data_IF_967557824329
#
_entry.id   IF_967557824329
#
_cell.length_a   1.000
_cell.length_b   1.000
_cell.length_c   1.000
_cell.angle_alpha   90.00
_cell.angle_beta   90.00
_cell.angle_gamma   90.00
#
_symmetry.space_group_name_H-M   'P 1'
#
loop_
_entity.id
_entity.type
_entity.pdbx_description
1 polymer ?
#
# COMPACT_ATOMS: atom_id res chain seq x y z
N UNK A 1 0.10 2.57 12.58
CA UNK A 1 0.33 3.45 13.85
C UNK A 1 1.90 3.91 13.73
N UNK A 2 2.96 2.72 14.31
CA UNK A 2 3.92 2.83 14.69
C UNK A 2 4.58 3.99 13.52
N UNK A 3 4.25 3.68 12.23
CA UNK A 3 4.88 4.24 11.06
C UNK A 3 4.27 5.89 11.17
N UNK A 4 3.73 6.37 12.16
CA UNK A 4 3.66 8.09 12.37
C UNK A 4 2.03 8.46 12.11
N UNK A 5 1.42 7.09 11.94
CA UNK A 5 -0.28 7.68 12.26
C UNK A 5 -1.05 7.46 12.80
N UNK A 6 -1.30 8.85 13.46
CA UNK A 6 -2.32 9.28 14.71
C UNK A 6 -3.22 8.76 14.31
N UNK A 7 -3.96 7.83 15.65
CA UNK A 7 -5.17 7.18 15.47
C UNK A 7 -6.62 8.00 16.04
N UNK A 8 -6.10 9.55 16.72
CA UNK A 8 -6.83 10.46 16.85
C UNK A 8 -7.18 11.25 15.51
N UNK A 9 -6.66 11.15 14.98
CA UNK A 9 -6.74 11.99 13.21
C UNK A 9 -7.54 11.34 12.08
N UNK A 10 -7.11 9.71 12.29
CA UNK A 10 -7.60 8.67 11.22
C UNK A 10 -8.10 7.72 12.30
N UNK A 11 -8.99 7.24 11.28
CA UNK A 11 -9.93 6.02 11.56
C UNK A 11 -9.52 4.84 11.58
N UNK A 12 -9.04 4.24 12.14
CA UNK A 12 -7.98 2.65 12.05
C UNK A 12 -8.46 1.70 12.39
N UNK A 13 -9.15 0.77 11.81
CA UNK A 13 -9.97 -0.74 11.85
C UNK A 13 -9.59 -1.77 11.55
N UNK A 14 -10.30 -2.94 12.17
CA UNK A 14 -9.92 -3.96 11.31
C UNK A 14 -11.33 -4.37 10.11
N UNK A 15 -11.06 -4.39 8.87
CA UNK A 15 -12.52 -4.68 8.22
C UNK A 15 -14.00 -5.63 8.44
N UNK A 16 -13.39 -6.66 9.19
CA UNK A 16 -13.80 -7.87 9.57
C UNK A 16 -14.67 -7.41 10.91
N UNK A 17 -14.59 -6.51 11.28
CA UNK A 17 -15.01 -5.84 12.87
C UNK A 17 -16.22 -4.67 12.17
N UNK A 18 -16.61 -4.47 11.28
CA UNK A 18 -17.49 -3.60 10.70
C UNK A 18 -17.98 -4.43 9.20
N UNK A 19 -19.52 -5.29 9.32
CA UNK A 19 -20.20 -6.06 9.07
C UNK A 19 -20.70 -5.47 7.56
N UNK A 20 -20.94 -4.09 7.97
CA UNK A 20 -21.68 -3.54 6.70
C UNK A 20 -20.55 -3.66 5.18
N UNK A 21 -19.22 -3.47 5.44
CA UNK A 21 -18.33 -4.16 4.35
C UNK A 21 -18.87 -5.31 3.58
N UNK A 22 -18.95 -6.27 4.11
CA UNK A 22 -19.68 -7.55 3.47
C UNK A 22 -20.65 -7.44 2.77
N UNK A 23 -22.11 -6.18 3.84
CA UNK A 23 -23.27 -6.48 3.15
C UNK A 23 -23.26 -5.71 2.18
N UNK A 24 -22.50 -4.36 2.67
CA UNK A 24 -22.97 -3.73 1.15
C UNK A 24 -21.95 -4.29 0.02
N UNK A 25 -20.83 -4.84 0.16
CA UNK A 25 -19.80 -5.95 -0.66
C UNK A 25 -20.99 -6.80 -1.74
N UNK A 26 -22.31 -7.85 -1.03
CA UNK A 26 -22.85 -8.38 -1.63
C UNK A 26 -23.66 -7.29 -2.72
N UNK A 27 -24.36 -6.23 -2.38
CA UNK A 27 -25.01 -5.31 -3.19
C UNK A 27 -24.12 -4.88 -4.68
N UNK A 28 -22.95 -4.56 -4.41
CA UNK A 28 -21.60 -4.40 -5.35
C UNK A 28 -21.87 -5.01 -6.25
N UNK A 29 -21.63 -6.38 -5.73
CA UNK A 29 -21.68 -7.89 -6.85
C UNK A 29 -23.12 -8.02 -7.06
N UNK A 30 -23.59 -8.20 -6.86
CA UNK A 30 -24.94 -7.99 -7.49
C UNK A 30 -25.37 -7.05 -8.55
N UNK A 31 -24.51 -5.76 -8.42
CA UNK A 31 -24.55 -4.62 -9.44
C UNK A 31 -23.58 -4.94 -10.41
N UNK A 32 -22.56 -5.73 -10.16
CA UNK A 32 -21.27 -5.76 -11.16
C UNK A 32 -21.75 -6.93 -12.24
N UNK A 33 -21.10 -6.83 -13.62
CA UNK A 33 -21.31 -7.73 -14.39
C UNK A 33 -19.70 -9.05 -14.72
N UNK A 34 -20.11 -10.11 -14.92
CA UNK A 34 -18.98 -10.85 -14.73
C UNK A 34 -18.22 -10.39 -16.21
N UNK A 35 -18.46 -10.30 -17.06
CA UNK A 35 -17.54 -9.76 -17.83
C UNK A 35 -16.87 -8.50 -17.75
N UNK A 36 -16.86 -7.64 -16.93
CA UNK A 36 -16.32 -6.32 -15.94
C UNK A 36 -15.42 -7.03 -15.64
N UNK A 37 -15.80 -7.99 -14.64
CA UNK A 37 -14.58 -8.42 -13.64
C UNK A 37 -13.55 -9.41 -14.01
N UNK A 38 -14.07 -10.44 -15.72
CA UNK A 38 -12.93 -10.95 -15.88
C UNK A 38 -12.44 -10.78 -17.18
N UNK A 39 -12.16 -8.94 -16.94
CA UNK A 39 -11.55 -8.10 -18.02
C UNK A 39 -10.35 -7.53 -17.63
N UNK A 40 -10.35 -7.65 -15.68
CA UNK A 40 -9.54 -7.10 -15.18
C UNK A 40 -8.08 -7.40 -15.44
N UNK A 41 -7.40 -6.86 -15.22
CA UNK A 41 -5.81 -7.53 -15.55
C UNK A 41 -4.94 -8.04 -14.74
N UNK A 42 -5.82 -7.51 -13.38
CA UNK A 42 -5.01 -8.57 -12.48
C UNK A 42 -5.92 -10.21 -11.81
N UNK A 43 -7.10 -10.00 -12.11
CA UNK A 43 -8.12 -10.84 -12.23
C UNK A 43 -6.94 -12.04 -12.76
N UNK A 44 -6.89 -11.76 -13.84
CA UNK A 44 -6.72 -12.57 -14.98
C UNK A 44 -4.94 -13.17 -14.78
N UNK A 45 -3.88 -12.13 -14.18
CA UNK A 45 -2.68 -12.49 -13.67
C UNK A 45 -2.52 -13.76 -12.19
N UNK A 46 -3.86 -13.66 -11.65
CA UNK A 46 -4.07 -13.79 -10.53
C UNK A 46 -4.55 -15.11 -10.70
N UNK A 47 -5.56 -15.56 -11.86
CA UNK A 47 -6.30 -16.86 -11.57
C UNK A 47 -5.57 -17.95 -12.57
N UNK A 48 -4.89 -16.99 -13.29
CA UNK A 48 -3.54 -18.18 -14.32
C UNK A 48 -2.49 -18.84 -13.02
N UNK A 49 -2.27 -18.22 -12.05
CA UNK A 49 -1.58 -18.46 -11.04
C UNK A 49 -2.12 -19.24 -10.35
N UNK A 50 -3.54 -19.19 -9.17
CA UNK A 50 -3.87 -20.37 -9.07
C UNK A 50 -4.54 -21.44 -9.60
N UNK A 51 -5.08 -21.45 -10.62
CA UNK A 51 -5.17 -22.43 -11.38
C UNK A 51 -3.86 -23.03 -12.03
N UNK A 52 -2.76 -22.98 -11.85
CA UNK A 52 -1.41 -23.46 -11.81
C UNK A 52 -0.89 -24.11 -10.74
N UNK A 53 -1.36 -23.52 -9.55
CA UNK A 53 -1.02 -23.84 -8.15
C UNK A 53 -1.84 -25.21 -7.59
N UNK A 54 -3.40 -24.62 -7.56
CA UNK A 54 -3.99 -25.32 -6.77
C UNK A 54 -4.93 -26.26 -7.80
N UNK A 55 -5.29 -25.66 -9.13
CA UNK A 55 -5.82 -26.64 -10.45
C UNK A 55 -7.27 -25.73 -10.19
N UNK A 56 -7.72 -24.87 -9.73
CA UNK A 56 -9.08 -24.33 -9.74
C UNK A 56 -8.93 -22.70 -9.11
N UNK A 57 -9.82 -22.10 -9.68
CA UNK A 57 -9.63 -20.26 -9.47
C UNK A 57 -11.03 -19.83 -8.40
N UNK A 58 -10.47 -19.58 -7.38
CA UNK A 58 -11.42 -19.35 -6.11
C UNK A 58 -12.09 -17.89 -6.89
N UNK A 59 -13.52 -18.27 -6.31
CA UNK A 59 -14.87 -17.30 -6.70
C UNK A 59 -14.37 -15.79 -6.18
N UNK A 60 -14.04 -15.74 -4.73
CA UNK A 60 -13.77 -14.65 -4.11
C UNK A 60 -12.55 -13.71 -5.14
N UNK A 61 -11.95 -14.49 -5.62
CA UNK A 61 -10.91 -14.25 -7.12
C UNK A 61 -11.17 -12.90 -7.94
N UNK A 62 -12.53 -13.22 -8.25
CA UNK A 62 -13.68 -12.90 -9.33
C UNK A 62 -14.56 -11.92 -8.64
N UNK A 63 -14.66 -11.63 -7.19
CA UNK A 63 -15.74 -11.20 -6.70
C UNK A 63 -15.36 -10.04 -5.39
N UNK A 64 -14.04 -10.01 -5.27
CA UNK A 64 -13.77 -8.74 -4.35
C UNK A 64 -12.91 -7.77 -4.78
N UNK A 65 -13.12 -7.16 -5.91
CA UNK A 65 -12.99 -5.51 -6.35
C UNK A 65 -14.66 -5.08 -6.22
N UNK A 66 -15.54 -5.68 -6.30
CA UNK A 66 -16.87 -5.03 -5.52
C UNK A 66 -17.25 -5.14 -4.27
N UNK A 67 -16.28 -5.72 -3.49
CA UNK A 67 -15.87 -5.66 -2.01
C UNK A 67 -15.40 -4.67 -1.71
N UNK A 68 -14.15 -4.07 -2.67
CA UNK A 68 -13.02 -3.25 -2.30
C UNK A 68 -13.96 -1.75 -2.40
N UNK A 69 -15.34 -1.96 -3.79
CA UNK A 69 -16.01 -0.32 -4.10
C UNK A 69 -16.57 -0.76 -2.81
N UNK A 70 -17.09 -1.24 -1.73
CA UNK A 70 -18.15 -1.23 -1.13
C UNK A 70 -17.26 -0.41 0.47
N UNK A 71 -15.47 -1.19 0.58
CA UNK A 71 -15.15 -0.77 1.43
C UNK A 71 -14.74 0.88 1.47
N UNK A 72 -14.93 1.79 0.04
CA UNK A 72 -14.27 2.52 -0.33
C UNK A 72 -15.35 3.92 -0.23
N UNK A 73 -17.40 3.48 -1.03
CA UNK A 73 -18.43 3.85 -0.77
C UNK A 73 -18.94 3.87 0.23
N UNK A 74 -19.11 3.03 1.07
CA UNK A 74 -19.41 3.19 2.65
C UNK A 74 -19.05 4.36 3.36
N UNK A 75 -17.85 4.84 3.14
CA UNK A 75 -17.43 6.04 3.52
C UNK A 75 -17.57 7.52 3.12
N UNK A 76 -18.24 7.21 2.34
CA UNK A 76 -18.23 8.01 1.24
C UNK A 76 -17.17 8.82 0.45
N UNK A 77 -16.30 8.36 0.59
CA UNK A 77 -14.90 8.79 0.23
C UNK A 77 -14.52 9.35 -1.04
N UNK A 78 -13.99 11.08 -1.18
CA UNK A 78 -14.24 11.70 -2.14
C UNK A 78 -12.60 11.21 -3.16
N UNK A 79 -11.40 11.34 -2.01
CA UNK A 79 -10.27 11.09 -2.61
C UNK A 79 -9.83 9.37 -2.25
N UNK A 80 -9.52 9.08 -3.06
CA UNK A 80 -8.51 7.01 -3.16
C UNK A 80 -7.48 7.48 -2.81
N UNK A 81 -6.16 7.39 -1.87
CA UNK A 81 -4.87 6.95 -2.42
C UNK A 81 -3.82 5.91 -2.55
N UNK A 82 -4.02 5.20 -3.76
CA UNK A 82 -3.77 4.02 -4.23
C UNK A 82 -2.46 4.44 -5.53
N UNK A 83 -1.98 3.18 -5.53
CA UNK A 83 -0.64 2.92 -6.48
C UNK A 83 -1.73 2.81 -8.16
N UNK A 84 -1.20 3.08 -8.66
CA UNK A 84 -1.54 3.19 -10.35
C UNK A 84 -1.37 1.44 -10.81
N UNK A 85 -0.76 0.09 -10.24
CA UNK A 85 -1.79 -0.84 -10.26
C UNK A 85 -3.00 -0.81 -9.57
N UNK A 86 -4.02 -0.31 -9.10
CA UNK A 86 -5.24 -0.39 -8.79
C UNK A 86 -6.61 0.35 -9.39
N UNK A 87 -5.48 1.17 -10.47
CA UNK A 87 -6.82 2.23 -11.39
C UNK A 87 -7.64 1.40 -12.08
N UNK A 88 -7.96 0.56 -12.47
CA UNK A 88 -8.83 -0.77 -13.02
C UNK A 88 -10.12 -0.50 -11.56
N UNK A 89 -9.47 -1.14 -10.30
CA UNK A 89 -10.10 -1.57 -9.50
C UNK A 89 -10.98 0.38 -9.01
N UNK A 90 -10.55 1.45 -9.37
CA UNK A 90 -10.87 2.78 -9.09
C UNK A 90 -12.00 3.11 -10.24
N UNK A 91 -11.61 2.89 -11.51
CA UNK A 91 -12.76 2.65 -12.46
C UNK A 91 -13.92 1.83 -12.16
N UNK A 92 -13.68 0.66 -11.55
CA UNK A 92 -14.84 -0.20 -11.66
C UNK A 92 -15.92 0.41 -10.39
N UNK A 93 -15.17 0.70 -8.98
CA UNK A 93 -15.88 1.65 -8.36
C UNK A 93 -16.71 2.56 -8.63
N UNK A 94 -16.06 3.38 -9.48
CA UNK A 94 -16.82 4.05 -10.06
C UNK A 94 -17.78 3.97 -10.74
N UNK A 95 -17.71 3.39 -11.46
CA UNK A 95 -18.73 2.40 -12.50
C UNK A 95 -20.11 2.07 -11.72
N UNK A 96 -19.35 1.02 -10.60
CA UNK A 96 -20.32 0.49 -9.60
C UNK A 96 -21.60 1.76 -9.21
N UNK A 97 -20.38 2.12 -8.37
CA UNK A 97 -21.43 4.06 -7.62
C UNK A 97 -22.15 4.59 -9.13
N UNK A 98 -21.92 5.13 -9.85
CA UNK A 98 -22.42 6.01 -11.12
C UNK A 98 -23.60 5.15 -11.38
N UNK A 99 -23.74 3.60 -11.82
CA UNK A 99 -24.84 2.71 -12.34
C UNK A 99 -26.41 2.67 -10.64
N UNK A 100 -25.37 2.25 -9.53
CA UNK A 100 -26.58 2.20 -8.53
C UNK A 100 -27.14 3.81 -8.79
N UNK A 101 -26.18 4.83 -8.60
CA UNK A 101 -27.12 5.92 -8.38
C UNK A 101 -27.99 6.49 -9.85
N UNK A 102 -27.84 6.43 -10.74
CA UNK A 102 -28.42 6.11 -12.10
C UNK A 102 -29.92 5.54 -11.52
N UNK A 103 -29.67 3.89 -11.02
CA UNK A 103 -30.98 3.28 -10.78
C UNK A 103 -31.91 3.40 -9.66
N UNK A 104 -31.23 4.37 -8.50
CA UNK A 104 -31.89 3.81 -7.41
C UNK A 104 -32.32 5.35 -6.47
N UNK A 105 -31.43 6.34 -7.14
CA UNK A 105 -30.95 7.78 -6.62
C UNK A 105 -29.76 7.89 -6.44
N UNK A 106 -29.47 9.28 -5.53
CA UNK A 106 -28.57 9.72 -5.51
C UNK A 106 -27.91 9.61 -3.82
N UNK A 107 -27.03 8.14 -3.90
CA UNK A 107 -27.03 7.62 -2.56
C UNK A 107 -25.20 7.65 -1.99
N UNK A 108 -23.87 7.66 -3.26
CA UNK A 108 -22.43 7.28 -3.63
C UNK A 108 -22.23 8.67 -3.64
N UNK A 109 -20.91 8.90 -3.37
CA UNK A 109 -20.61 9.99 -3.66
C UNK A 109 -19.53 8.84 -4.42
N UNK A 110 -19.09 9.75 -6.10
CA UNK A 110 -18.32 9.34 -6.86
C UNK A 110 -16.60 9.53 -6.61
N UNK A 111 -16.21 8.11 -5.98
CA UNK A 111 -14.63 8.73 -5.78
C UNK A 111 -13.75 9.08 -6.83
N UNK A 112 -12.84 9.69 -6.58
CA UNK A 112 -11.57 10.04 -7.31
C UNK A 112 -9.82 9.54 -7.20
N UNK A 113 -9.86 8.73 -8.29
CA UNK A 113 -8.53 8.43 -7.54
C UNK A 113 -7.21 9.26 -7.32
N UNK A 114 -6.43 9.19 -6.15
CA UNK A 114 -5.34 10.36 -6.09
C UNK A 114 -4.27 9.70 -6.18
N UNK A 115 -3.33 9.76 -6.74
CA UNK A 115 -1.69 8.85 -7.02
C UNK A 115 -0.98 9.74 -6.24
N UNK A 116 -0.21 9.61 -5.46
CA UNK A 116 0.72 10.68 -5.13
C UNK A 116 1.82 10.97 -5.90
N UNK A 117 2.48 12.34 -6.39
CA UNK A 117 3.07 12.95 -7.46
C UNK A 117 4.97 12.24 -6.04
N UNK A 118 5.15 11.96 -6.43
CA UNK A 118 6.37 11.02 -5.83
C UNK A 118 6.78 10.55 -4.85
N UNK A 119 7.68 10.03 -4.37
CA UNK A 119 8.17 8.54 -3.86
C UNK A 119 9.10 7.90 -4.12
N UNK A 120 10.51 7.98 -3.66
CA UNK A 120 11.62 7.58 -4.36
C UNK A 120 11.29 5.88 -4.83
N UNK A 121 11.15 5.46 -6.33
CA UNK A 121 10.94 4.26 -6.24
C UNK A 121 12.55 3.53 -5.52
N UNK A 122 12.32 2.96 -4.65
CA UNK A 122 13.20 2.11 -4.31
C UNK A 122 13.33 0.17 -4.84
N UNK A 123 14.54 0.32 -5.49
CA UNK A 123 15.15 -0.78 -6.03
C UNK A 123 15.44 -1.83 -5.03
N UNK A 124 15.41 -2.97 -5.67
CA UNK A 124 16.36 -3.96 -5.29
C UNK A 124 17.72 -3.83 -4.68
N UNK A 125 18.52 -4.03 -3.21
CA UNK A 125 19.52 -4.13 -3.02
C UNK A 125 20.81 -5.02 -3.84
N UNK A 126 19.92 -6.39 -4.23
CA UNK A 126 20.44 -7.02 -5.02
C UNK A 126 20.37 -7.23 -6.65
N UNK A 127 19.23 -6.96 -7.06
CA UNK A 127 19.32 -6.19 -8.49
C UNK A 127 18.43 -5.06 -8.78
N UNK A 128 19.03 -3.62 -8.49
CA UNK A 128 19.08 -2.61 -8.47
C UNK A 128 18.29 -2.41 -9.90
N UNK A 129 18.03 -3.01 -10.69
CA UNK A 129 17.27 -2.67 -12.04
C UNK A 129 15.57 -3.28 -12.12
N UNK A 130 15.41 -3.92 -10.76
CA UNK A 130 14.20 -4.60 -10.18
C UNK A 130 13.67 -3.72 -8.93
N UNK A 131 12.30 -3.61 -8.93
CA UNK A 131 11.91 -3.16 -7.89
C UNK A 131 11.77 -3.94 -6.73
N UNK A 132 12.12 -3.04 -5.60
CA UNK A 132 12.53 -3.90 -3.91
C UNK A 132 10.90 -4.15 -3.91
N UNK A 133 10.65 -5.94 -3.57
CA UNK A 133 9.76 -6.63 -2.97
C UNK A 133 9.80 -7.26 -1.62
N UNK A 134 8.62 -7.34 -1.25
CA UNK A 134 8.48 -7.90 0.18
C UNK A 134 8.44 -9.41 0.06
N UNK A 135 7.87 -9.76 -1.26
CA UNK A 135 8.06 -11.05 -1.79
C UNK A 135 9.28 -11.59 -2.28
N UNK A 136 10.48 -10.99 -2.40
CA UNK A 136 11.51 -11.75 -2.76
C UNK A 136 12.30 -12.77 -2.11
N UNK A 137 12.17 -13.81 -3.36
CA UNK A 137 12.94 -14.90 -2.31
C UNK A 137 14.39 -14.95 -1.50
N UNK A 138 15.34 -13.57 -1.96
CA UNK A 138 16.68 -13.09 -1.47
C UNK A 138 16.18 -12.42 -0.26
N UNK A 139 16.41 -12.70 0.68
CA UNK A 139 16.53 -11.98 1.95
C UNK A 139 16.97 -10.88 2.47
N UNK A 140 18.36 -10.50 1.14
CA UNK A 140 19.07 -9.52 1.12
C UNK A 140 19.19 -8.42 0.39
N UNK A 141 17.29 -8.79 -0.82
CA UNK A 141 17.32 -7.53 -1.66
C UNK A 141 16.51 -6.62 -1.16
N UNK A 142 15.80 -6.88 -0.31
CA UNK A 142 14.37 -6.14 0.71
C UNK A 142 15.05 -5.33 2.08
N UNK A 143 15.08 -4.26 2.60
CA UNK A 143 14.68 -3.54 3.74
C UNK A 143 13.21 -4.10 4.58
N UNK A 144 12.94 -4.52 5.46
CA UNK A 144 12.22 -4.70 5.65
C UNK A 144 11.68 -3.62 7.41
N UNK A 145 10.67 -2.55 7.23
CA UNK A 145 10.63 -1.82 8.43
C UNK A 145 11.35 -2.37 9.98
N UNK A 146 10.74 -3.52 9.99
CA UNK A 146 11.35 -4.51 11.59
C UNK A 146 12.20 -4.52 11.58
N UNK A 147 13.33 -4.76 10.04
CA UNK A 147 14.30 -5.04 10.62
C UNK A 147 15.51 -4.20 11.58
N UNK A 148 16.24 -5.45 12.49
CA UNK A 148 17.15 -4.76 13.32
C UNK A 148 18.30 -3.81 12.77
N UNK A 149 18.76 -3.03 13.45
CA UNK A 149 20.25 -2.25 13.25
C UNK A 149 20.96 -3.22 12.09
N UNK A 150 21.66 -4.14 13.06
CA UNK A 150 22.71 -5.36 12.09
C UNK A 150 22.03 -5.46 10.99
N UNK A 151 20.89 -6.42 10.65
CA UNK A 151 20.60 -6.63 9.72
C UNK A 151 20.87 -5.57 8.36
N UNK A 152 19.83 -4.54 8.62
CA UNK A 152 19.72 -3.21 7.95
C UNK A 152 20.94 -3.04 7.68
N UNK A 153 22.20 -2.70 8.54
CA UNK A 153 23.51 -2.46 8.11
C UNK A 153 24.53 -3.86 7.37
N UNK A 154 23.91 -4.92 7.88
CA UNK A 154 24.61 -6.06 6.80
C UNK A 154 23.71 -6.18 5.53
N UNK A 155 22.74 -5.66 5.36
CA UNK A 155 21.75 -6.10 3.77
C UNK A 155 22.18 -4.94 2.98
N UNK A 156 22.37 -3.20 3.55
CA UNK A 156 23.36 -2.49 3.12
C UNK A 156 24.78 -2.18 2.67
N UNK A 157 25.71 -3.04 3.35
CA UNK A 157 26.76 -3.46 3.42
C UNK A 157 26.83 -4.57 2.18
N UNK A 158 26.48 -5.39 1.90
CA UNK A 158 25.98 -6.59 0.45
C UNK A 158 25.19 -6.08 -0.76
N UNK A 159 24.83 -4.82 -0.83
CA UNK A 159 24.34 -3.82 -1.65
C UNK A 159 24.84 -3.71 -2.50
N UNK A 160 24.31 -4.83 -4.10
CA UNK A 160 25.39 -4.39 -5.25
C UNK A 160 25.73 -2.72 -5.86
N UNK A 161 27.09 -3.00 -6.04
CA UNK A 161 27.30 -1.73 -6.38
C UNK A 161 28.28 -1.94 -7.42
N UNK A 162 28.69 -1.14 -8.75
CA UNK A 162 29.59 -1.33 -9.68
C UNK A 162 31.42 -0.94 -9.20
N UNK A 163 32.31 -1.55 -9.68
CA UNK A 163 33.48 -1.26 -9.63
C UNK A 163 33.94 0.37 -9.57
N UNK A 164 33.45 1.39 -10.19
CA UNK A 164 34.16 2.14 -10.27
C UNK A 164 34.51 3.17 -9.22
N UNK A 165 33.97 3.23 -7.70
CA UNK A 165 34.21 3.87 -6.41
C UNK A 165 34.13 4.91 -6.64
N UNK A 166 33.05 5.48 -7.41
CA UNK A 166 33.06 6.66 -7.22
C UNK A 166 31.52 6.74 -7.14
N UNK A 167 30.99 7.94 -6.07
CA UNK A 167 29.04 7.91 -6.08
C UNK A 167 29.14 9.21 -7.10
N UNK A 168 28.19 8.55 -7.80
CA UNK A 168 27.56 9.69 -9.05
C UNK A 168 26.21 8.86 -9.47
N UNK A 169 24.97 10.05 -9.25
CA UNK A 169 23.74 9.09 -10.20
C UNK A 169 23.14 8.99 -11.26
N UNK A 170 23.67 7.48 -12.11
CA UNK A 170 23.79 7.05 -12.97
C UNK A 170 22.82 5.94 -13.20
N UNK A 171 21.22 6.22 -13.20
CA UNK A 171 20.71 4.70 -13.48
C UNK A 171 21.06 3.94 -14.71
N UNK A 172 21.63 4.49 -15.33
CA UNK A 172 22.23 3.06 -16.51
C UNK A 172 23.47 2.34 -16.26
N UNK A 173 24.40 3.09 -15.16
CA UNK A 173 25.82 2.65 -15.64
C UNK A 173 26.18 2.27 -14.22
N UNK A 174 25.54 2.80 -12.87
CA UNK A 174 25.88 2.61 -11.92
C UNK A 174 23.95 3.02 -10.75
N UNK A 175 23.13 1.96 -11.29
CA UNK A 175 22.10 1.26 -10.56
C UNK A 175 21.91 1.09 -9.49
N UNK A 176 23.41 0.04 -8.57
CA UNK A 176 22.94 0.24 -7.54
C UNK A 176 23.56 1.67 -6.78
N UNK A 177 24.66 2.24 -6.75
CA UNK A 177 25.01 3.10 -6.25
C UNK A 177 23.48 4.22 -6.01
N UNK A 178 23.12 4.33 -7.70
CA UNK A 178 21.78 5.29 -7.98
C UNK A 178 20.99 4.99 -6.95
N UNK A 179 20.45 3.47 -6.97
CA UNK A 179 19.38 2.82 -5.68
C UNK A 179 20.10 3.27 -4.21
N UNK A 180 20.87 3.50 -3.74
CA UNK A 180 21.31 3.97 -2.44
C UNK A 180 21.31 5.60 -2.30
N UNK A 181 21.76 6.00 -3.57
CA UNK A 181 21.44 7.55 -3.57
C UNK A 181 19.85 7.79 -3.16
N UNK A 182 19.17 7.58 -4.07
CA UNK A 182 17.83 7.71 -4.07
C UNK A 182 17.10 7.31 -2.36
N UNK A 183 17.99 6.40 -1.67
CA UNK A 183 17.47 6.07 -0.63
C UNK A 183 17.84 7.27 0.50
N UNK A 184 19.20 7.37 -0.06
CA UNK A 184 20.21 8.72 1.16
C UNK A 184 19.00 10.00 1.14
N UNK A 185 18.73 10.10 -0.57
CA UNK A 185 18.45 11.66 -0.67
C UNK A 185 16.86 11.42 -0.06
N UNK A 186 15.86 10.41 0.21
CA UNK A 186 14.62 10.33 0.34
C UNK A 186 14.49 10.42 1.67
N UNK A 187 15.58 9.96 2.17
CA UNK A 187 15.51 10.47 4.57
C UNK A 187 16.27 11.55 4.82
N UNK A 188 17.49 11.82 3.71
CA UNK A 188 18.07 13.34 4.43
C UNK A 188 17.36 14.64 3.86
N UNK A 189 16.29 14.42 2.68
CA UNK A 189 16.01 15.70 1.89
C UNK A 189 17.31 16.27 0.87
N UNK A 190 18.18 15.87 0.96
CA UNK A 190 19.62 16.23 0.13
C UNK A 190 19.64 15.93 -1.06
N UNK A 191 19.87 16.95 -2.25
CA UNK A 191 19.70 16.20 -3.45
C UNK A 191 20.65 15.40 -4.21
N UNK A 192 20.87 14.99 -5.18
CA UNK A 192 21.48 14.64 -5.65
C UNK A 192 22.93 14.87 -5.80
N UNK A 193 23.18 15.80 -6.58
CA UNK A 193 24.56 16.62 -6.55
C UNK A 193 25.07 17.04 -5.03
N UNK A 194 24.30 17.49 -3.78
CA UNK A 194 25.25 17.50 -2.46
C UNK A 194 25.28 16.26 -2.17
N UNK A 195 24.65 15.08 -2.64
CA UNK A 195 25.42 13.59 -1.98
C UNK A 195 26.47 13.11 -2.89
N UNK A 196 26.71 13.44 -4.51
CA UNK A 196 27.74 13.03 -5.04
C UNK A 196 29.03 13.90 -4.39
N UNK A 197 28.37 15.79 -4.46
CA UNK A 197 30.03 16.56 -3.50
C UNK A 197 30.28 15.73 -2.35
N UNK A 198 29.38 15.40 -1.20
CA UNK A 198 29.82 14.77 0.09
C UNK A 198 30.85 13.53 0.03
N UNK A 199 30.58 12.74 -0.97
CA UNK A 199 31.18 11.78 -1.33
C UNK A 199 32.04 11.93 -2.12
N UNK A 200 32.77 13.05 -2.75
CA UNK A 200 33.90 13.29 -3.79
C UNK A 200 35.26 12.64 -3.06
N UNK A 201 35.56 11.63 -4.06
CA UNK A 201 37.06 10.79 -3.68
C UNK A 201 36.50 10.22 -2.48
N UNK A 202 35.54 9.89 -1.84
CA UNK A 202 35.27 8.54 -0.95
C UNK A 202 34.62 7.42 -1.35
N UNK A 203 35.02 6.21 -1.10
CA UNK A 203 34.79 5.12 -1.42
C UNK A 203 33.83 5.20 -0.87
N UNK A 204 32.60 3.91 -1.78
CA UNK A 204 31.66 3.01 -1.59
C UNK A 204 31.51 2.56 -0.33
N UNK A 205 32.49 2.39 0.54
CA UNK A 205 32.76 1.88 2.26
C UNK A 205 31.85 2.75 3.31
N UNK A 206 32.50 4.18 2.77
CA UNK A 206 31.81 5.15 3.63
C UNK A 206 30.46 5.47 3.39
N UNK A 207 30.20 5.98 1.53
CA UNK A 207 29.10 6.15 1.55
C UNK A 207 27.74 4.91 1.60
N UNK A 208 28.33 3.69 1.64
CA UNK A 208 26.96 2.33 1.88
C UNK A 208 26.30 2.74 3.92
N UNK A 209 28.09 2.86 4.76
CA UNK A 209 28.15 3.12 5.69
C UNK A 209 26.74 4.18 6.41
N UNK A 210 26.77 5.36 5.72
CA UNK A 210 26.57 6.41 6.35
C UNK A 210 25.08 6.08 5.97
N UNK A 211 24.56 5.81 4.71
CA UNK A 211 23.32 5.14 4.24
C UNK A 211 22.74 4.12 5.07
N UNK A 212 23.48 3.70 5.62
CA UNK A 212 22.99 2.02 6.57
C UNK A 212 22.44 2.71 8.08
N UNK A 213 23.46 4.24 8.41
CA UNK A 213 23.57 4.98 9.67
C UNK A 213 22.19 5.45 9.53
N UNK A 214 21.30 6.36 8.50
CA UNK A 214 20.33 6.94 8.24
C UNK A 214 19.12 5.88 8.21
N UNK A 215 19.19 4.92 7.44
CA UNK A 215 18.30 3.62 7.63
C UNK A 215 18.02 3.60 8.61
N UNK A 216 18.88 3.44 9.81
CA UNK A 216 18.66 2.64 11.10
C UNK A 216 18.12 3.72 11.81
N UNK A 217 18.27 4.96 11.96
CA UNK A 217 17.87 6.33 12.07
C UNK A 217 16.54 6.52 12.20
N UNK A 218 16.20 6.14 10.95
CA UNK A 218 15.15 6.32 10.05
C UNK A 218 13.92 5.19 10.67
N UNK A 219 14.00 3.91 10.64
CA UNK A 219 13.31 2.74 11.12
C UNK A 219 13.38 2.67 12.43
N UNK A 220 14.59 3.10 13.44
CA UNK A 220 14.79 2.80 14.70
C UNK A 220 13.55 3.20 15.54
N UNK A 221 13.12 4.40 15.09
CA UNK A 221 11.72 4.82 16.12
C UNK A 221 10.38 4.14 15.59
N UNK A 222 10.32 3.62 14.29
CA UNK A 222 9.02 2.82 14.10
C UNK A 222 9.27 1.38 14.70
N UNK A 223 9.97 0.81 14.57
CA UNK A 223 10.48 -0.74 15.01
C UNK A 223 10.07 -0.38 16.66
N UNK A 224 10.69 0.18 17.40
CA UNK A 224 10.63 0.95 18.88
C UNK A 224 9.17 0.87 19.61
N UNK A 225 8.64 2.43 18.49
CA UNK A 225 6.85 1.97 18.74
C UNK A 225 5.83 0.84 18.21
N UNK A 226 6.53 0.29 17.08
CA UNK A 226 5.46 -1.14 16.77
C UNK A 226 6.01 -2.20 18.22
N UNK A 227 7.06 -2.36 18.99
CA UNK A 227 6.85 -3.38 19.89
C UNK A 227 6.73 -3.03 20.95
N UNK A 228 6.33 -1.62 21.45
CA UNK A 228 5.77 -0.89 22.54
C UNK A 228 4.07 -1.21 22.38
N UNK A 229 3.81 -1.05 21.07
CA UNK A 229 1.96 -1.80 20.70
C UNK A 229 1.62 -2.68 20.56
N UNK A 230 2.45 -3.71 20.04
CA UNK A 230 2.21 -5.10 19.61
C UNK A 230 1.94 -5.70 21.16
N UNK A 231 0.86 -6.41 20.84
CA UNK A 231 0.01 -7.48 21.98
C UNK A 231 -0.68 -6.50 23.38
N UNK A 232 -0.35 -5.40 23.00
CA UNK A 232 -1.14 -4.19 23.96
C UNK A 232 -2.75 -3.93 24.37
N UNK A 233 -3.00 -3.80 25.41
CA UNK A 233 -4.70 -3.13 25.15
C UNK A 233 -4.82 -1.85 24.98
N UNK A 234 -3.76 -1.16 24.76
CA UNK A 234 -3.98 -0.09 23.76
C UNK A 234 -3.88 0.03 22.65
N UNK A 235 -3.51 -1.02 21.53
CA UNK A 235 -4.00 -1.16 20.18
C UNK A 235 -4.89 -2.03 20.41
N UNK A 236 -5.20 -2.76 20.61
CA UNK A 236 -6.91 -3.16 20.95
C UNK A 236 -7.77 -1.72 20.98
N UNK A 237 -7.48 -1.32 21.89
CA UNK A 237 -8.59 -0.24 22.22
C UNK A 237 -8.68 0.95 21.34
N UNK A 238 -7.22 0.91 20.35
CA UNK A 238 -7.16 1.78 19.11
C UNK A 238 -7.88 1.23 17.59
N UNK A 239 -8.21 0.25 17.92
CA UNK A 239 -8.67 -0.38 16.95
C UNK A 239 -10.21 -0.60 17.43
N UNK A 240 -10.80 -0.83 18.72
CA UNK A 240 -12.43 -1.19 18.66
C UNK A 240 -12.92 0.14 18.84
N UNK A 241 -12.31 1.31 19.07
CA UNK A 241 -12.87 2.81 18.88
C UNK A 241 -12.44 2.99 17.42
N UNK A 242 -11.73 2.98 16.58
CA UNK A 242 -12.04 2.66 15.16
C UNK A 242 -13.36 2.22 14.40
N UNK A 243 -13.22 1.14 15.23
CA UNK A 243 -14.61 -0.14 14.69
C UNK A 243 -15.78 0.69 14.62
N UNK A 244 -16.10 1.33 16.00
CA UNK A 244 -16.93 1.61 16.35
C UNK A 244 -17.23 3.66 15.64
N UNK A 245 -16.08 4.17 15.31
CA UNK A 245 -16.53 4.98 14.50
C UNK A 245 -16.59 4.48 13.19
N UNK A 246 -15.93 3.46 12.45
CA UNK A 246 -16.22 3.99 11.00
C UNK A 246 -17.54 2.99 11.04
N UNK A 247 -17.98 2.07 11.80
CA UNK A 247 -19.33 1.78 11.77
C UNK A 247 -20.59 2.28 12.17
N UNK A 248 -20.76 3.28 12.66
CA UNK A 248 -21.44 4.63 12.58
C UNK A 248 -21.58 5.17 11.21
N UNK A 249 -20.28 5.27 11.27
CA UNK A 249 -20.24 5.93 9.27
C UNK A 249 -20.75 4.95 8.35
N UNK A 250 -20.27 3.72 8.17
CA UNK A 250 -20.88 2.55 7.25
C UNK A 250 -22.28 2.63 7.66
N UNK A 251 -23.07 2.41 8.72
CA UNK A 251 -24.43 1.74 8.61
C UNK A 251 -25.03 3.04 7.88
N UNK A 252 -24.95 4.38 7.78
CA UNK A 252 -25.94 5.10 7.51
C UNK A 252 -25.88 5.33 6.14
N UNK A 253 -24.83 5.47 5.30
CA UNK A 253 -24.34 4.79 4.01
C UNK A 253 -25.01 3.43 3.54
N UNK A 254 -24.79 2.40 4.10
CA UNK A 254 -24.88 1.48 4.31
C UNK A 254 -27.02 1.77 3.92
N UNK A 255 -27.79 1.97 5.18
CA UNK A 255 -29.11 2.23 5.57
C UNK A 255 -29.78 2.71 4.10
N UNK A 256 -28.88 4.06 3.84
CA UNK A 256 -29.49 4.75 2.41
C UNK A 256 -29.52 3.71 1.32
N UNK A 257 -28.83 2.61 1.27
CA UNK A 257 -28.86 2.18 -0.15
C UNK A 257 -29.71 1.47 0.03
N UNK A 258 -29.77 0.67 0.75
CA UNK A 258 -30.87 -0.50 1.21
C UNK A 258 -32.35 -0.06 1.06
N UNK A 259 -32.57 1.31 1.66
CA UNK A 259 -33.80 2.15 1.42
C UNK A 259 -33.98 2.42 0.22
N UNK A 260 -33.12 2.84 -0.73
CA UNK A 260 -32.91 3.68 -2.08
C UNK A 260 -33.40 2.21 -3.03
N UNK A 261 -32.87 0.70 -2.37
CA UNK A 261 -33.16 -0.42 -3.29
C UNK A 261 -34.74 -1.00 -2.90
N UNK A 262 -35.35 -0.36 -1.90
CA UNK A 262 -36.62 -1.21 -1.21
C UNK A 262 -36.77 -1.71 -0.43
N UNK A 263 -35.65 -2.34 0.18
CA UNK A 263 -34.98 -3.48 1.09
C UNK A 263 -35.33 -3.56 2.27
N UNK A 264 -35.92 -2.06 2.25
CA UNK A 264 -36.09 -1.87 3.70
C UNK A 264 -37.30 -2.06 4.21
N UNK A 265 -37.26 -2.79 5.64
CA UNK A 265 -39.20 -3.10 6.36
C UNK A 265 -39.43 -2.10 6.91
N UNK A 266 -40.14 -1.19 6.42
CA UNK A 266 -41.26 -0.15 6.96
C UNK A 266 -41.69 -0.73 8.41
#
# INVERSE_FOLDING_TARGET
IAAGMDPKKATIFVQSEVPEHAMLGWMMICSAYVGEMERMTQYKSKAQKEEKKEGFIPLGLLTYPPLMAADILLYQANLVPVGEDQRQHMEITRDLAERFNRKYGEVFTIPEMWAPQGGARVMSLQEPTGKMSKSDDNEWATIHMLDTADVIVKKIKKAVTDSLAHVHYDKANQPGVSNLMSIHSAISGKTFEEIETMYDGQGYGTFKKDVADLVVEELSPIRSRYDELTGTPELDAILDDGAIRARAKARVTYENAIHAMGLYRK
#
